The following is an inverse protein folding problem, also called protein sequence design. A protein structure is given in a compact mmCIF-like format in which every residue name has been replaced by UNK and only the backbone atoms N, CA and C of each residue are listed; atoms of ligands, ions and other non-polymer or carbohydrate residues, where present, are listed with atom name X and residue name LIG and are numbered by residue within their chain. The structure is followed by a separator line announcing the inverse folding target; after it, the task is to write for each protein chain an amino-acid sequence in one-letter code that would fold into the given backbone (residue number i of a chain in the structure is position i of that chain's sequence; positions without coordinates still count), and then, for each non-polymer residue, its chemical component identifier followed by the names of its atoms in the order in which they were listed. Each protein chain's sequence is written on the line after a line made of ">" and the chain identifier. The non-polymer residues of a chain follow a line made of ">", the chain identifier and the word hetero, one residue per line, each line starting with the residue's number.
data_IF_382646317162
#
_entry.id   IF_382646317162
#
_cell.length_a   1.000
_cell.length_b   1.000
_cell.length_c   1.000
_cell.angle_alpha   90.00
_cell.angle_beta   90.00
_cell.angle_gamma   90.00
#
_symmetry.space_group_name_H-M   'P 1'
#
loop_
_entity.id
_entity.type
_entity.pdbx_description
1 polymer ?
#
# COMPACT_ATOMS: atom_id res chain seq x y z
N UNK A 1 -18.74 19.40 -8.28
CA UNK A 1 -19.45 19.13 -7.23
C UNK A 1 -18.38 19.23 -5.62
N UNK A 2 -17.31 20.05 -6.13
CA UNK A 2 -16.62 21.06 -4.84
C UNK A 2 -15.99 22.29 -5.23
N UNK A 3 -16.36 23.48 -5.29
CA UNK A 3 -16.24 24.28 -5.97
C UNK A 3 -14.70 25.08 -4.47
N UNK A 4 -13.66 25.54 -5.47
CA UNK A 4 -12.83 26.19 -4.66
C UNK A 4 -11.47 25.07 -4.08
N UNK A 5 -11.79 24.15 -4.16
CA UNK A 5 -10.84 23.23 -3.37
C UNK A 5 -9.83 22.32 -4.37
N UNK A 6 -8.11 22.47 -4.02
CA UNK A 6 -7.49 22.34 -4.87
C UNK A 6 -7.05 21.24 -4.72
N UNK A 7 -6.66 20.46 -6.35
CA UNK A 7 -6.57 18.94 -6.47
C UNK A 7 -5.33 18.85 -7.73
N UNK A 8 -4.15 19.18 -7.09
CA UNK A 8 -3.08 19.45 -8.01
C UNK A 8 -2.38 18.25 -8.50
N UNK A 9 -2.80 16.67 -7.95
CA UNK A 9 -2.73 15.71 -8.78
C UNK A 9 -4.32 15.11 -9.01
N UNK A 10 -4.56 15.43 -9.95
CA UNK A 10 -6.00 14.53 -10.39
C UNK A 10 -6.11 13.11 -10.04
N UNK A 11 -6.89 12.75 -9.95
CA UNK A 11 -7.02 11.14 -9.45
C UNK A 11 -8.64 10.52 -10.30
N UNK A 12 -8.77 9.71 -9.55
CA UNK A 12 -10.25 8.82 -9.80
C UNK A 12 -10.98 10.16 -10.36
N UNK A 13 -12.09 9.07 -11.59
CA UNK A 13 -13.67 9.98 -11.61
C UNK A 13 -14.39 9.07 -11.93
N UNK A 14 -15.93 9.78 -12.05
CA UNK A 14 -17.44 9.40 -11.81
C UNK A 14 -17.10 8.22 -12.17
N UNK A 15 -17.01 7.71 -13.34
CA UNK A 15 -16.69 6.12 -13.91
C UNK A 15 -15.74 5.00 -12.60
N UNK A 16 -14.58 5.57 -12.10
CA UNK A 16 -13.83 5.14 -11.12
C UNK A 16 -14.58 4.69 -10.25
N UNK A 17 -15.34 5.50 -9.60
CA UNK A 17 -15.86 5.64 -8.21
C UNK A 17 -16.64 4.78 -8.24
N UNK A 18 -17.67 4.73 -9.63
CA UNK A 18 -19.06 4.21 -9.97
C UNK A 18 -18.74 2.74 -10.03
N UNK A 19 -17.37 2.24 -10.30
CA UNK A 19 -17.11 0.94 -10.80
C UNK A 19 -16.86 0.31 -9.23
N UNK A 20 -15.78 1.02 -8.15
CA UNK A 20 -15.70 0.89 -7.30
C UNK A 20 -16.96 0.28 -6.23
N UNK A 21 -17.69 1.52 -6.33
CA UNK A 21 -19.38 0.99 -5.52
C UNK A 21 -19.79 -0.34 -6.04
N UNK A 22 -20.13 -0.33 -7.31
CA UNK A 22 -20.54 -1.90 -7.81
C UNK A 22 -20.04 -2.94 -7.53
N UNK A 23 -18.53 -2.99 -7.28
CA UNK A 23 -17.76 -3.56 -7.01
C UNK A 23 -18.29 -4.34 -5.04
N UNK A 24 -17.91 -3.21 -4.46
CA UNK A 24 -18.52 -3.35 -2.68
C UNK A 24 -20.06 -3.51 -2.71
N UNK A 25 -20.75 -2.90 -3.59
CA UNK A 25 -21.99 -3.37 -3.69
C UNK A 25 -22.41 -4.86 -3.81
N UNK A 26 -21.56 -5.85 -4.80
CA UNK A 26 -21.81 -7.18 -5.34
C UNK A 26 -21.54 -8.00 -4.10
N UNK A 27 -20.34 -7.22 -3.37
CA UNK A 27 -19.77 -8.21 -2.11
C UNK A 27 -20.39 -8.16 -0.64
N UNK A 28 -21.32 -6.87 -0.38
CA UNK A 28 -21.67 -6.45 0.59
C UNK A 28 -23.05 -7.61 0.09
N UNK A 29 -23.68 -7.82 -0.44
CA UNK A 29 -25.08 -8.20 -0.79
C UNK A 29 -24.99 -9.65 -0.88
N UNK A 30 -23.86 -10.35 -0.81
CA UNK A 30 -23.57 -11.72 -1.25
C UNK A 30 -23.32 -12.65 0.30
N UNK A 31 -24.52 -13.57 0.88
CA UNK A 31 -24.84 -14.08 2.49
C UNK A 31 -23.37 -14.88 2.40
N UNK A 32 -22.76 -15.17 1.31
CA UNK A 32 -21.66 -16.04 1.62
C UNK A 32 -20.54 -15.61 1.91
N UNK A 33 -20.37 -14.34 1.76
CA UNK A 33 -19.35 -13.34 2.33
C UNK A 33 -19.41 -12.55 3.47
N UNK A 34 -18.98 -12.90 4.85
CA UNK A 34 -18.78 -12.04 5.78
C UNK A 34 -18.33 -10.60 5.46
N UNK A 35 -18.78 -9.58 6.97
CA UNK A 35 -17.72 -8.87 6.80
C UNK A 35 -16.09 -9.04 6.72
N UNK A 36 -15.38 -8.23 6.42
CA UNK A 36 -13.75 -8.47 6.13
C UNK A 36 -13.52 -7.69 7.47
N UNK A 37 -12.64 -8.26 8.09
CA UNK A 37 -11.61 -7.38 9.58
C UNK A 37 -11.07 -6.25 8.55
N UNK A 38 -10.43 -6.49 7.63
CA UNK A 38 -9.60 -5.83 6.49
C UNK A 38 -8.18 -5.71 7.56
N UNK A 39 -7.35 -4.19 7.58
CA UNK A 39 -6.41 -4.23 7.89
C UNK A 39 -6.23 -2.84 7.97
N UNK A 40 -6.68 -1.78 7.37
CA UNK A 40 -6.54 -0.18 7.00
C UNK A 40 -5.83 -0.06 8.55
N UNK A 41 -6.45 -0.09 9.90
CA UNK A 41 -5.75 0.85 10.78
C UNK A 41 -4.78 -0.21 11.28
N UNK A 42 -4.23 -1.65 11.02
CA UNK A 42 -3.35 -2.41 11.74
C UNK A 42 -3.00 -3.60 10.86
N UNK A 43 -1.78 -3.86 10.62
CA UNK A 43 -1.22 -4.97 9.95
C UNK A 43 -2.08 -6.17 10.23
N UNK A 44 -2.83 -6.71 9.19
CA UNK A 44 -3.52 -7.93 8.76
C UNK A 44 -2.70 -8.75 7.90
N UNK A 45 -2.44 -10.42 8.16
CA UNK A 45 -1.67 -11.16 7.08
C UNK A 45 -2.86 -11.52 6.20
N UNK A 46 -2.06 -10.93 4.32
CA UNK A 46 -2.98 -11.14 3.40
C UNK A 46 -3.98 -9.61 3.24
N UNK A 47 -4.17 -8.75 3.89
CA UNK A 47 -5.12 -7.65 3.71
C UNK A 47 -4.34 -6.74 2.83
N UNK A 48 -4.44 -5.13 3.58
CA UNK A 48 -3.77 -4.05 2.85
C UNK A 48 -2.49 -4.24 3.16
N UNK A 49 -1.58 -3.30 2.54
CA UNK A 49 -0.28 -3.31 2.72
C UNK A 49 0.17 -1.94 3.65
N UNK A 50 1.31 -2.61 4.47
CA UNK A 50 1.62 -1.50 5.54
C UNK A 50 2.99 -1.61 5.05
N UNK A 51 3.63 -0.34 4.93
CA UNK A 51 5.18 -0.11 4.78
C UNK A 51 5.90 -0.53 6.24
N UNK A 52 5.30 -0.73 7.29
CA UNK A 52 5.69 -1.11 8.74
C UNK A 52 5.34 -2.70 9.09
N UNK A 53 5.07 -3.84 7.80
CA UNK A 53 4.89 -4.70 7.94
C UNK A 53 5.99 -5.96 8.94
N UNK A 54 5.83 -7.06 9.22
CA UNK A 54 6.81 -7.75 10.44
C UNK A 54 7.89 -8.04 9.37
N UNK A 55 8.03 -8.29 7.83
CA UNK A 55 9.06 -8.31 7.09
C UNK A 55 9.80 -7.74 7.27
N UNK A 56 9.53 -6.30 6.75
CA UNK A 56 10.52 -4.81 6.74
C UNK A 56 10.83 -4.73 8.44
N UNK A 57 10.07 -4.83 9.36
CA UNK A 57 11.08 -4.75 10.69
C UNK A 57 11.95 -5.60 11.01
N UNK A 58 11.68 -6.70 10.77
CA UNK A 58 12.54 -7.79 11.08
C UNK A 58 13.82 -7.52 10.61
N UNK A 59 13.72 -7.49 9.14
CA UNK A 59 14.94 -7.14 8.54
C UNK A 59 15.22 -5.22 8.60
N UNK A 60 15.17 -4.87 9.08
CA UNK A 60 15.46 -3.37 9.77
C UNK A 60 16.27 -3.71 11.06
N UNK A 61 15.56 -4.46 11.73
CA UNK A 61 16.06 -4.89 13.27
C UNK A 61 17.57 -5.93 12.92
N UNK A 62 17.52 -6.79 12.08
CA UNK A 62 18.49 -7.34 11.79
C UNK A 62 19.75 -6.84 11.08
N UNK A 63 19.64 -5.64 10.53
CA UNK A 63 20.60 -4.72 9.74
C UNK A 63 20.87 -3.77 11.05
N UNK A 64 20.05 -3.27 11.86
CA UNK A 64 20.90 -2.31 12.67
C UNK A 64 21.59 -3.33 14.27
N UNK A 65 21.06 -4.61 14.07
CA UNK A 65 21.91 -5.25 14.85
C UNK A 65 23.41 -5.90 14.56
N UNK A 66 23.17 -6.64 13.11
CA UNK A 66 24.55 -6.96 12.61
C UNK A 66 25.58 -6.01 11.94
N UNK A 67 25.48 -4.69 12.27
CA UNK A 67 25.98 -3.45 11.41
C UNK A 67 26.46 -4.25 10.11
N UNK A 68 25.73 -5.17 9.25
CA UNK A 68 26.53 -5.86 8.19
C UNK A 68 25.97 -4.85 7.03
N UNK A 69 26.21 -4.54 5.98
CA UNK A 69 25.59 -3.28 4.51
C UNK A 69 24.63 -5.08 4.21
N UNK A 70 25.41 -5.78 4.00
CA UNK A 70 24.21 -7.28 3.14
C UNK A 70 23.02 -7.21 3.75
N UNK A 71 22.99 -6.88 5.30
CA UNK A 71 21.68 -7.09 5.92
C UNK A 71 20.61 -5.97 5.66
N UNK A 72 20.97 -4.92 5.54
CA UNK A 72 20.75 -3.38 5.29
C UNK A 72 20.12 -3.39 3.70
N UNK A 73 21.12 -4.11 2.94
CA UNK A 73 20.97 -4.35 1.49
C UNK A 73 19.36 -5.27 1.15
N UNK A 74 19.08 -6.54 2.44
CA UNK A 74 18.03 -7.15 2.24
C UNK A 74 16.60 -6.16 2.37
N UNK A 75 17.13 -5.72 3.85
CA UNK A 75 15.86 -4.68 4.04
C UNK A 75 15.57 -3.35 2.73
N UNK A 76 16.50 -2.90 2.36
CA UNK A 76 16.47 -1.83 1.21
C UNK A 76 15.49 -2.42 0.01
N UNK A 77 15.78 -3.57 -0.15
CA UNK A 77 15.55 -4.58 -1.07
C UNK A 77 13.30 -4.27 -0.87
N UNK A 78 13.08 -4.84 -0.12
CA UNK A 78 12.25 -5.07 0.77
C UNK A 78 11.02 -3.85 0.47
N UNK A 79 11.54 -2.75 0.69
CA UNK A 79 10.99 -1.49 0.99
C UNK A 79 11.20 -0.57 -0.65
N UNK A 80 11.99 -1.07 -1.57
CA UNK A 80 12.19 -0.46 -2.79
C UNK A 80 11.24 -1.07 -3.80
N UNK A 81 10.95 -2.44 -3.90
CA UNK A 81 10.21 -3.26 -4.18
C UNK A 81 9.29 -3.86 -4.16
N UNK A 82 8.25 -2.91 -3.33
CA UNK A 82 7.65 -3.19 -2.36
C UNK A 82 6.06 -2.69 -3.47
N UNK A 83 4.91 -2.87 -3.12
CA UNK A 83 3.46 -2.27 -4.69
C UNK A 83 3.80 -0.69 -3.97
N UNK A 84 2.77 -0.14 -4.76
CA UNK A 84 3.03 1.44 -4.72
C UNK A 84 1.77 1.63 -3.34
N UNK A 85 2.81 2.64 -2.34
CA UNK A 85 2.25 2.62 -1.35
C UNK A 85 2.07 4.00 -1.31
N UNK A 86 3.76 4.94 -1.92
CA UNK A 86 3.48 6.54 -1.87
C UNK A 86 3.65 6.63 -3.22
N UNK A 87 3.72 8.08 -3.05
CA UNK A 87 3.84 9.31 -4.43
C UNK A 87 5.43 8.25 -5.07
N UNK A 88 6.38 8.61 -4.46
CA UNK A 88 7.95 8.45 -4.52
C UNK A 88 8.01 7.34 -5.37
N UNK A 89 6.78 5.88 -5.16
CA UNK A 89 7.09 4.90 -5.60
C UNK A 89 6.30 5.01 -7.31
N UNK A 90 6.11 6.07 -7.34
CA UNK A 90 5.28 5.97 -8.71
C UNK A 90 6.85 6.42 -9.74
N UNK A 91 8.23 6.70 -9.19
CA UNK A 91 8.93 7.78 -9.71
C UNK A 91 9.95 6.61 -10.15
N UNK A 92 10.31 6.92 -10.96
CA UNK A 92 11.63 5.60 -11.26
C UNK A 92 13.05 7.01 -11.86
N UNK A 93 13.88 6.15 -11.29
CA UNK A 93 15.37 7.28 -11.44
C UNK A 93 15.78 7.38 -12.96
N UNK A 94 16.07 8.39 -13.51
CA UNK A 94 16.53 8.20 -14.73
C UNK A 94 18.26 7.85 -15.08
N UNK A 95 18.30 7.08 -15.57
CA UNK A 95 19.53 6.96 -15.16
C UNK A 95 20.27 7.34 -17.13
N UNK A 96 21.50 7.80 -17.42
CA UNK A 96 21.25 8.39 -18.60
C UNK A 96 21.10 7.45 -19.68
#
# INVERSE_FOLDING_TARGET
>A
CFLGVPSRIQGATFADLEKDQKKLAATAWSNRKPIDQGGLLKFVFDKEYHAFNPDVINALHKAVRSGKYEDFKEYAELVNNRPVATIRDLFKLKTT
#
